data_IF_261991276859
#
_entry.id   IF_261991276859
#
_cell.length_a   1.000
_cell.length_b   1.000
_cell.length_c   1.000
_cell.angle_alpha   90.00
_cell.angle_beta   90.00
_cell.angle_gamma   90.00
#
_symmetry.space_group_name_H-M   'P 1'
#
loop_
_entity.id
_entity.type
_entity.pdbx_description
1 polymer ?
#
# COMPACT_ATOMS: atom_id res chain seq x y z
N UNK A 1 -8.41 -24.73 -0.16
CA UNK A 1 -9.23 -24.93 1.59
C UNK A 1 -9.84 -24.26 1.61
N UNK A 2 -11.39 -24.82 2.09
CA UNK A 2 -12.67 -23.91 1.99
C UNK A 2 -12.51 -23.44 3.72
N UNK A 3 -12.23 -22.52 3.78
CA UNK A 3 -11.65 -21.19 5.19
C UNK A 3 -13.39 -21.01 5.35
N UNK A 4 -14.01 -20.80 6.64
CA UNK A 4 -15.23 -20.32 7.35
C UNK A 4 -14.80 -19.11 7.91
N UNK A 5 -15.25 -18.07 7.93
CA UNK A 5 -14.85 -16.91 8.92
C UNK A 5 -16.27 -16.96 9.84
N UNK A 6 -16.18 -17.09 11.09
CA UNK A 6 -16.85 -17.56 12.32
C UNK A 6 -17.21 -16.04 12.97
N UNK A 7 -18.24 -15.23 13.51
CA UNK A 7 -18.77 -14.39 14.13
C UNK A 7 -17.60 -14.73 15.59
N UNK A 8 -17.88 -13.54 16.71
CA UNK A 8 -17.41 -13.91 18.24
C UNK A 8 -18.91 -15.18 19.20
N UNK A 9 -19.91 -15.61 17.89
CA UNK A 9 -20.43 -16.80 19.07
C UNK A 9 -20.85 -17.67 17.95
N UNK A 10 -19.34 -17.84 17.34
CA UNK A 10 -19.29 -19.42 16.48
C UNK A 10 -20.24 -19.52 14.90
N UNK A 11 -21.07 -17.96 14.68
CA UNK A 11 -21.72 -18.27 13.40
C UNK A 11 -20.78 -17.65 12.33
N UNK A 12 -21.07 -18.86 11.51
CA UNK A 12 -20.48 -18.31 10.18
C UNK A 12 -21.22 -17.18 8.90
N UNK A 13 -20.29 -16.20 9.18
CA UNK A 13 -20.49 -14.93 8.30
C UNK A 13 -19.60 -14.81 7.18
N UNK A 14 -19.10 -15.88 6.55
CA UNK A 14 -18.91 -15.79 5.16
C UNK A 14 -18.04 -16.72 5.15
N UNK A 15 -17.62 -16.97 3.42
CA UNK A 15 -16.71 -18.07 2.80
C UNK A 15 -15.64 -17.34 2.36
N UNK A 16 -14.21 -17.73 2.40
CA UNK A 16 -13.08 -16.98 1.93
C UNK A 16 -13.17 -17.36 0.01
N UNK A 17 -13.19 -16.45 0.01
CA UNK A 17 -12.79 -16.79 -1.93
C UNK A 17 -11.46 -16.16 -2.19
N UNK A 18 -10.38 -15.69 -1.85
CA UNK A 18 -9.58 -14.95 -2.34
C UNK A 18 -8.45 -15.12 -1.13
N UNK A 19 -7.54 -15.12 -1.50
CA UNK A 19 -6.31 -14.52 0.02
C UNK A 19 -5.47 -13.85 -0.93
N UNK A 20 -4.48 -12.82 -0.76
CA UNK A 20 -3.81 -11.79 -1.08
C UNK A 20 -2.83 -12.10 0.14
N UNK A 21 -1.33 -13.13 -0.37
CA UNK A 21 -0.22 -12.29 1.18
C UNK A 21 0.54 -11.57 0.54
N UNK A 22 1.04 -10.85 1.33
CA UNK A 22 1.86 -9.98 0.72
C UNK A 22 3.22 -10.55 0.23
N UNK A 23 3.29 -10.13 -0.67
CA UNK A 23 4.44 -10.38 -1.96
C UNK A 23 5.75 -10.13 -1.38
N UNK A 24 6.08 -9.33 -0.56
CA UNK A 24 7.16 -9.64 0.64
C UNK A 24 7.35 -10.28 1.70
N UNK A 25 6.35 -10.77 2.35
CA UNK A 25 6.23 -11.82 3.03
C UNK A 25 7.16 -12.95 2.74
N UNK A 26 7.91 -13.41 3.81
CA UNK A 26 8.94 -14.53 3.80
C UNK A 26 8.38 -15.54 5.14
N UNK A 27 8.19 -16.64 4.72
CA UNK A 27 7.63 -17.48 5.73
C UNK A 27 8.69 -18.13 6.54
N UNK A 28 9.33 -17.30 7.08
CA UNK A 28 10.32 -17.76 8.01
C UNK A 28 10.31 -17.14 9.43
N UNK A 29 10.62 -17.96 10.50
CA UNK A 29 10.23 -18.15 11.76
C UNK A 29 11.34 -16.81 12.85
N UNK A 30 12.12 -16.24 11.94
CA UNK A 30 13.04 -14.90 12.54
C UNK A 30 12.68 -13.94 11.86
N UNK A 31 11.93 -13.63 10.64
CA UNK A 31 11.28 -12.46 10.04
C UNK A 31 10.16 -12.27 10.04
N UNK A 32 9.61 -11.68 10.83
CA UNK A 32 8.10 -10.67 11.03
C UNK A 32 8.19 -10.22 10.20
N UNK A 33 8.80 -9.25 9.14
CA UNK A 33 8.52 -8.35 8.30
C UNK A 33 7.40 -8.58 7.46
N UNK A 34 6.52 -7.64 6.72
CA UNK A 34 4.82 -7.69 6.18
C UNK A 34 4.08 -8.98 6.29
N UNK A 35 3.82 -9.11 7.98
CA UNK A 35 3.50 -10.43 8.32
C UNK A 35 2.07 -9.97 8.03
N UNK A 36 1.44 -9.74 7.12
CA UNK A 36 0.08 -9.53 6.16
C UNK A 36 -0.42 -10.00 5.57
N UNK A 37 -1.87 -10.53 5.24
CA UNK A 37 -2.53 -11.06 4.09
C UNK A 37 -4.10 -10.61 4.26
N UNK A 38 -4.45 -10.41 2.77
CA UNK A 38 -6.21 -9.75 2.98
C UNK A 38 -6.84 -10.83 2.03
N UNK A 39 -8.05 -10.83 2.66
CA UNK A 39 -8.84 -12.34 2.50
C UNK A 39 -10.25 -11.48 2.09
N UNK A 40 -10.46 -11.86 0.94
CA UNK A 40 -11.47 -11.51 0.38
C UNK A 40 -12.33 -12.30 0.05
N UNK A 41 -13.35 -12.43 1.24
CA UNK A 41 -15.02 -13.20 0.96
C UNK A 41 -15.16 -13.10 -0.47
N UNK A 42 -15.86 -14.45 -0.27
CA UNK A 42 -16.58 -14.86 -1.87
C UNK A 42 -17.98 -14.22 -2.34
N UNK A 43 -18.51 -13.75 -1.41
CA UNK A 43 -19.69 -12.15 -0.59
C UNK A 43 -19.89 -11.72 0.32
N UNK A 44 -20.06 -10.05 0.30
CA UNK A 44 -20.04 -9.46 1.01
C UNK A 44 -21.11 -9.67 2.19
N UNK A 45 -20.61 -8.99 3.24
CA UNK A 45 -21.07 -9.19 4.59
C UNK A 45 -22.34 -8.14 4.22
N UNK A 46 -23.31 -8.77 4.64
CA UNK A 46 -24.76 -7.88 4.78
C UNK A 46 -24.46 -7.15 6.17
N UNK A 47 -25.19 -5.99 6.31
CA UNK A 47 -25.22 -4.94 7.58
C UNK A 47 -23.95 -4.90 8.40
N UNK A 48 -22.38 -5.17 7.91
CA UNK A 48 -21.67 -4.72 8.47
C UNK A 48 -21.02 -3.54 7.78
N UNK A 49 -20.53 -2.83 8.82
CA UNK A 49 -19.38 -1.67 7.72
C UNK A 49 -18.39 -2.40 8.39
N UNK A 50 -16.90 -2.29 7.63
CA UNK A 50 -15.60 -2.68 7.69
C UNK A 50 -14.94 -1.82 8.32
N UNK A 51 -14.36 -1.45 8.83
CA UNK A 51 -13.38 -0.17 9.98
C UNK A 51 -12.73 0.13 8.60
N UNK A 52 -12.21 1.42 8.56
CA UNK A 52 -11.13 2.06 7.61
C UNK A 52 -10.13 1.97 8.14
N UNK A 53 -8.56 2.10 7.12
CA UNK A 53 -7.24 1.93 8.14
C UNK A 53 -6.87 3.24 8.33
N UNK A 54 -5.98 3.43 9.55
CA UNK A 54 -4.94 4.54 9.57
C UNK A 54 -3.82 4.77 8.91
N UNK A 55 -3.78 5.52 7.99
CA UNK A 55 -3.11 6.57 6.86
C UNK A 55 -2.22 7.31 7.13
N UNK A 56 -2.60 8.67 8.18
CA UNK A 56 -1.26 9.31 8.47
C UNK A 56 0.12 9.10 9.04
N UNK A 57 0.63 8.19 9.21
CA UNK A 57 1.89 7.36 9.46
C UNK A 57 2.21 8.31 11.00
N UNK A 58 1.42 8.57 11.99
CA UNK A 58 1.62 9.69 13.31
C UNK A 58 1.64 8.58 14.60
N UNK A 59 1.30 6.82 14.52
CA UNK A 59 0.76 6.40 15.70
C UNK A 59 1.71 6.14 16.55
N UNK A 60 2.55 6.52 16.61
CA UNK A 60 4.04 6.80 17.90
C UNK A 60 3.02 7.77 18.50
N UNK A 61 3.18 7.19 20.05
CA UNK A 61 2.47 8.31 21.77
C UNK A 61 0.88 8.26 21.25
N UNK A 62 0.27 7.60 20.70
CA UNK A 62 -0.99 7.44 20.25
C UNK A 62 -1.18 6.09 21.27
N UNK A 63 -2.56 6.16 21.63
CA UNK A 63 -3.50 5.21 22.84
C UNK A 63 -3.94 4.40 21.25
N UNK A 64 -3.67 3.04 21.21
CA UNK A 64 -4.49 1.96 20.06
C UNK A 64 -5.21 1.13 21.29
N UNK A 65 -6.78 0.46 21.05
CA UNK A 65 -7.37 -0.01 21.81
C UNK A 65 -6.88 -1.59 20.64
N UNK A 66 -7.00 -2.38 21.45
CA UNK A 66 -6.43 -4.23 21.15
C UNK A 66 -8.35 -4.54 21.46
N UNK A 67 -8.15 -5.62 20.38
CA UNK A 67 -9.95 -6.03 20.68
C UNK A 67 -9.50 -8.00 19.89
N UNK A 68 -9.31 -8.98 20.70
CA UNK A 68 -9.50 -10.02 20.22
C UNK A 68 -10.03 -11.49 20.65
N UNK A 69 -9.80 -12.44 20.67
CA UNK A 69 -9.78 -13.74 20.99
C UNK A 69 -8.85 -14.44 21.29
N UNK A 70 -8.40 -14.28 23.01
CA UNK A 70 -7.87 -15.90 22.98
C UNK A 70 -8.43 -16.83 23.91
N UNK A 71 -8.10 -17.74 22.99
CA UNK A 71 -9.00 -19.23 22.94
C UNK A 71 -10.85 -18.95 23.16
N UNK A 72 -11.50 -19.01 24.15
CA UNK A 72 -12.97 -18.45 24.31
C UNK A 72 -13.03 -17.03 25.09
N UNK A 73 -11.94 -16.25 25.16
CA UNK A 73 -11.78 -15.04 26.27
C UNK A 73 -11.17 -13.88 25.19
N UNK A 74 -12.88 -13.35 25.46
CA UNK A 74 -12.29 -11.83 24.81
C UNK A 74 -11.16 -10.81 25.78
N UNK A 75 -10.10 -10.55 24.96
CA UNK A 75 -9.42 -10.01 25.51
C UNK A 75 -9.60 -8.29 24.74
N UNK A 76 -9.62 -7.37 25.38
CA UNK A 76 -9.89 -6.00 24.83
C UNK A 76 -9.30 -5.05 26.07
N UNK A 77 -8.54 -3.93 25.65
CA UNK A 77 -8.11 -3.12 26.43
C UNK A 77 -7.31 -2.14 25.57
N UNK A 78 -6.50 -1.14 26.18
CA UNK A 78 -5.76 -0.09 25.60
C UNK A 78 -4.29 -0.28 25.40
N UNK A 79 -3.51 0.59 24.96
CA UNK A 79 -1.96 0.15 25.29
C UNK A 79 -1.40 1.90 24.16
N UNK A 80 -0.27 1.99 24.44
CA UNK A 80 0.09 2.91 23.53
C UNK A 80 1.19 2.39 22.41
N UNK A 81 1.44 3.31 21.60
CA UNK A 81 2.63 2.85 20.45
C UNK A 81 3.69 3.86 20.78
N UNK A 82 4.65 2.99 21.61
CA UNK A 82 6.05 4.11 21.96
C UNK A 82 6.99 4.26 20.74
N UNK A 83 7.44 3.57 20.08
CA UNK A 83 8.29 3.31 18.79
C UNK A 83 7.87 2.52 17.49
N UNK A 84 8.95 3.05 16.09
CA UNK A 84 8.80 1.88 15.85
C UNK A 84 10.08 0.88 15.99
N UNK A 85 8.96 -0.41 15.64
CA UNK A 85 10.29 -1.70 16.02
C UNK A 85 11.51 -1.55 15.39
N UNK A 86 11.90 -1.30 14.37
CA UNK A 86 13.32 -1.41 13.85
C UNK A 86 14.80 -0.90 14.60
N UNK A 87 14.12 0.00 15.42
CA UNK A 87 14.86 0.75 17.05
C UNK A 87 15.41 -0.30 17.42
N UNK A 88 14.84 -2.37 17.26
CA UNK A 88 15.47 -3.05 18.42
C UNK A 88 16.37 -3.79 17.06
N UNK A 89 16.22 -3.48 16.31
CA UNK A 89 17.29 -4.22 15.41
C UNK A 89 18.64 -4.59 16.20
N UNK A 90 19.50 -4.01 16.73
CA UNK A 90 20.83 -3.97 16.90
C UNK A 90 21.01 -4.55 18.42
N UNK A 91 19.92 -4.41 19.45
CA UNK A 91 19.72 -4.83 20.27
C UNK A 91 19.07 -6.42 20.70
N UNK A 92 18.41 -6.53 19.79
CA UNK A 92 17.51 -8.09 19.62
C UNK A 92 18.22 -8.76 18.58
N UNK A 93 19.23 -8.26 17.71
CA UNK A 93 19.66 -9.32 16.34
C UNK A 93 19.15 -9.61 15.40
N UNK A 94 17.54 -8.71 15.07
CA UNK A 94 16.34 -8.56 14.26
C UNK A 94 16.88 -8.14 12.98
N UNK A 95 15.87 -8.18 11.95
CA UNK A 95 15.84 -7.24 10.70
C UNK A 95 15.01 -6.80 10.10
N UNK A 96 14.09 -6.07 11.15
CA UNK A 96 13.08 -5.51 11.02
C UNK A 96 13.20 -4.27 10.12
N UNK A 97 12.41 -4.16 8.66
CA UNK A 97 12.35 -2.95 7.81
C UNK A 97 12.37 -2.09 8.58
N UNK A 98 12.75 -0.63 8.41
CA UNK A 98 12.30 0.31 8.74
C UNK A 98 10.85 1.05 8.68
N UNK A 99 10.05 1.36 10.04
CA UNK A 99 9.19 2.38 10.01
C UNK A 99 7.84 1.31 9.45
N UNK A 100 8.53 -0.22 8.99
CA UNK A 100 6.94 -1.57 8.66
C UNK A 100 6.47 -1.85 9.85
N UNK A 101 6.59 -1.80 11.01
CA UNK A 101 6.15 -1.89 12.66
C UNK A 101 6.05 -1.19 13.34
N UNK A 102 5.37 -1.34 14.29
CA UNK A 102 4.91 -0.71 15.79
C UNK A 102 5.11 -1.43 17.59
N UNK A 103 6.04 -0.51 17.46
CA UNK A 103 6.31 -1.11 18.81
C UNK A 103 5.70 -0.80 20.42
N UNK A 104 5.20 -1.45 21.02
CA UNK A 104 4.94 -1.34 22.82
C UNK A 104 5.38 -2.38 23.32
N UNK A 105 5.46 -1.49 24.62
CA UNK A 105 5.44 -2.43 25.45
C UNK A 105 4.31 -2.83 26.80
N UNK A 106 4.18 -3.46 27.91
CA UNK A 106 3.29 -3.38 28.72
C UNK A 106 3.94 -3.38 30.14
N UNK A 107 3.01 -2.10 30.38
CA UNK A 107 3.83 -1.38 31.41
C UNK A 107 2.54 -1.66 33.20
N UNK A 108 3.11 -1.52 34.44
CA UNK A 108 2.32 -1.76 35.57
C UNK A 108 2.23 -0.49 35.96
N UNK A 109 2.92 0.73 35.31
CA UNK A 109 3.21 2.01 35.84
C UNK A 109 4.27 2.53 36.84
N UNK A 110 5.05 0.97 36.78
CA UNK A 110 6.50 1.47 37.51
C UNK A 110 7.47 1.42 35.87
N UNK A 111 8.58 2.08 36.86
CA UNK A 111 9.90 1.95 35.67
C UNK A 111 10.96 1.15 36.35
N UNK A 112 10.51 -0.32 36.85
CA UNK A 112 10.45 -1.47 36.69
C UNK A 112 10.43 -2.32 35.81
N UNK A 113 8.96 -2.48 35.28
CA UNK A 113 8.75 -2.48 34.56
C UNK A 113 8.31 -2.22 32.81
N UNK A 114 9.03 -0.69 32.66
CA UNK A 114 8.96 -0.03 31.41
C UNK A 114 9.90 -0.83 30.70
N UNK A 115 9.97 -1.34 29.83
CA UNK A 115 10.52 -1.98 28.81
C UNK A 115 11.38 -1.29 28.21
N UNK A 116 10.75 -0.31 27.23
CA UNK A 116 11.69 0.09 26.25
C UNK A 116 12.24 1.20 26.99
N UNK A 117 11.74 2.11 28.02
CA UNK A 117 12.48 3.05 29.42
C UNK A 117 14.21 1.92 29.50
N UNK A 118 13.88 0.82 29.71
CA UNK A 118 14.74 0.55 30.54
C UNK A 118 15.94 -0.16 29.22
N UNK A 119 15.75 -0.39 28.27
CA UNK A 119 16.49 -1.15 27.25
C UNK A 119 16.67 0.27 25.82
N UNK A 120 15.84 0.87 25.42
CA UNK A 120 15.89 2.23 24.78
C UNK A 120 16.25 3.26 25.12
N UNK A 121 16.01 3.68 26.59
CA UNK A 121 16.24 4.94 27.23
C UNK A 121 14.95 5.60 26.86
N UNK A 122 13.77 4.88 26.56
CA UNK A 122 12.24 5.72 26.22
C UNK A 122 11.67 5.43 26.78
N UNK A 123 11.86 6.39 28.23
CA UNK A 123 10.92 6.25 29.35
C UNK A 123 9.58 7.05 29.21
N UNK A 124 8.15 6.07 29.07
CA UNK A 124 6.97 5.90 28.92
C UNK A 124 6.64 5.19 29.92
N UNK A 125 5.71 5.49 30.62
CA UNK A 125 4.47 4.50 31.66
C UNK A 125 3.19 3.99 31.09
N UNK A 126 3.26 4.26 29.50
CA UNK A 126 1.45 4.56 29.08
C UNK A 126 0.57 4.85 29.98
N UNK A 127 -0.34 3.80 29.89
CA UNK A 127 -1.35 3.74 30.71
C UNK A 127 -1.21 2.90 32.27
N UNK A 128 -0.05 2.30 32.42
CA UNK A 128 0.54 1.86 33.53
C UNK A 128 -0.15 0.51 33.44
N UNK A 129 -0.77 -0.19 34.24
CA UNK A 129 -1.43 -1.32 34.95
C UNK A 129 -2.94 -1.25 34.29
N UNK A 130 -3.20 -0.66 33.49
CA UNK A 130 -4.27 -0.64 33.05
C UNK A 130 -3.93 -0.91 31.19
N UNK A 131 -3.14 -0.80 31.25
CA UNK A 131 -2.28 -1.44 29.40
C UNK A 131 -2.85 -2.97 29.62
N UNK A 132 -3.21 -2.80 28.17
CA UNK A 132 -3.17 -4.68 27.29
C UNK A 132 -1.70 -5.11 27.10
N UNK A 133 -1.62 -5.74 26.54
CA UNK A 133 -0.95 -6.99 25.15
C UNK A 133 -1.66 -7.59 24.82
N UNK A 134 -0.26 -7.82 23.43
CA UNK A 134 -1.07 -9.28 22.29
C UNK A 134 -0.99 -10.85 23.67
N UNK A 135 -1.74 -11.81 23.49
CA UNK A 135 -1.52 -13.21 23.91
C UNK A 135 -1.77 -14.06 22.59
N UNK A 136 -1.39 -14.94 23.10
CA UNK A 136 -1.64 -16.11 22.24
C UNK A 136 -3.64 -16.28 21.66
N UNK A 137 -3.08 -16.39 20.39
CA UNK A 137 -4.83 -16.11 19.69
C UNK A 137 -5.19 -15.01 19.11
N UNK A 138 -4.20 -13.87 19.51
CA UNK A 138 -4.77 -12.38 18.86
C UNK A 138 -4.05 -12.11 17.94
N UNK A 139 -2.76 -13.04 17.02
CA UNK A 139 -2.55 -12.80 15.84
C UNK A 139 -3.52 -12.44 14.89
N UNK A 140 -3.23 -11.46 13.95
CA UNK A 140 -3.57 -10.83 12.71
C UNK A 140 -4.75 -10.13 13.75
N UNK A 141 -4.86 -9.85 14.71
CA UNK A 141 -6.32 -9.21 15.62
C UNK A 141 -5.76 -7.79 15.03
N UNK A 142 -6.80 -6.60 14.83
CA UNK A 142 -6.55 -5.47 14.72
C UNK A 142 -6.19 -4.75 15.77
N UNK A 143 -5.38 -3.24 15.58
CA UNK A 143 -5.38 -2.75 17.00
C UNK A 143 -5.78 -1.41 16.12
N UNK A 144 -6.38 -0.30 17.05
CA UNK A 144 -7.83 0.09 16.53
C UNK A 144 -6.82 2.13 17.10
N UNK A 145 -6.54 2.74 16.48
CA UNK A 145 -6.77 4.49 16.67
C UNK A 145 -7.62 5.20 15.79
N UNK A 146 -8.19 6.17 16.97
CA UNK A 146 -9.35 6.81 16.37
C UNK A 146 -10.56 5.68 15.30
N UNK A 147 -10.91 4.43 15.65
CA UNK A 147 -11.77 3.80 15.35
C UNK A 147 -11.27 3.05 13.79
N UNK A 148 -10.02 3.29 13.31
CA UNK A 148 -9.09 2.87 11.92
C UNK A 148 -8.23 1.85 12.77
N UNK A 149 -8.27 0.95 12.05
CA UNK A 149 -6.61 0.25 11.92
C UNK A 149 -5.42 0.58 11.67
N UNK A 150 -4.83 0.59 12.53
CA UNK A 150 -3.10 1.06 13.08
C UNK A 150 -2.34 0.25 12.62
N UNK A 151 -2.74 -1.10 13.87
CA UNK A 151 -1.59 -1.78 13.44
C UNK A 151 -2.10 -3.76 13.29
N UNK A 152 -1.77 -4.56 13.06
CA UNK A 152 -2.38 -6.12 13.35
C UNK A 152 -1.32 -6.92 13.82
N UNK A 153 -1.50 -7.09 14.96
CA UNK A 153 -0.89 -8.25 16.04
C UNK A 153 -0.17 -9.16 15.12
N UNK A 154 0.97 -9.20 15.40
CA UNK A 154 2.29 -10.11 14.80
C UNK A 154 2.76 -10.73 16.37
N UNK A 155 3.75 -10.44 16.73
CA UNK A 155 4.61 -11.34 17.81
C UNK A 155 4.97 -10.19 19.22
N UNK A 156 5.19 -10.90 20.30
CA UNK A 156 5.87 -10.39 21.68
C UNK A 156 6.94 -11.61 21.50
N UNK A 157 7.93 -10.32 22.82
CA UNK A 157 9.03 -10.98 23.05
C UNK A 157 9.34 -10.35 24.18
N UNK A 158 10.09 -10.73 25.33
CA UNK A 158 10.70 -10.34 26.92
C UNK A 158 11.96 -10.07 26.46
N UNK A 159 12.32 -9.17 27.63
CA UNK A 159 13.96 -9.04 28.42
C UNK A 159 13.61 -9.15 29.86
N UNK A 160 14.96 -10.12 30.24
CA UNK A 160 15.20 -10.47 31.80
C UNK A 160 15.42 -9.28 32.91
N UNK A 161 16.13 -7.85 32.05
CA UNK A 161 16.18 -6.80 32.43
C UNK A 161 14.40 -6.21 33.26
N UNK A 162 13.86 -6.41 32.63
CA UNK A 162 12.02 -5.93 32.78
C UNK A 162 11.21 -6.39 32.73
N UNK A 163 11.32 -8.05 32.19
CA UNK A 163 10.09 -9.07 32.56
C UNK A 163 9.73 -9.15 34.10
N UNK A 164 8.36 -9.28 34.89
CA UNK A 164 8.22 -9.59 35.86
C UNK A 164 9.17 -11.25 36.22
N UNK A 165 8.67 -12.01 34.87
CA UNK A 165 9.41 -13.49 35.51
C UNK A 165 10.41 -13.78 34.19
N UNK A 166 10.53 -15.05 33.69
CA UNK A 166 11.19 -15.41 32.41
C UNK A 166 10.85 -16.18 31.14
N UNK A 167 9.38 -15.86 31.03
CA UNK A 167 8.38 -16.57 30.45
C UNK A 167 7.78 -15.56 29.15
N UNK A 168 7.56 -15.95 27.94
CA UNK A 168 6.85 -15.13 27.56
C UNK A 168 5.56 -15.69 27.62
N UNK A 169 4.64 -14.64 28.57
CA UNK A 169 3.21 -15.27 28.73
C UNK A 169 2.80 -14.04 29.07
N UNK A 170 2.78 -12.54 28.41
CA UNK A 170 1.85 -11.50 28.14
C UNK A 170 1.47 -11.20 29.43
N UNK A 171 2.93 -10.80 30.01
CA UNK A 171 2.71 -10.55 31.44
C UNK A 171 3.42 -8.87 31.57
N UNK A 172 3.48 -8.07 32.75
CA UNK A 172 4.54 -6.68 32.69
C UNK A 172 6.00 -6.64 32.58
N UNK A 173 6.52 -6.20 31.86
CA UNK A 173 7.82 -5.95 31.27
C UNK A 173 7.79 -6.68 29.94
N UNK A 174 6.99 -7.21 29.64
CA UNK A 174 7.56 -7.52 27.90
C UNK A 174 6.96 -6.24 27.26
N UNK A 175 7.12 -6.83 25.89
CA UNK A 175 7.33 -6.11 24.83
C UNK A 175 5.99 -6.80 23.39
N UNK A 176 5.30 -5.97 22.64
CA UNK A 176 5.33 -6.30 21.18
C UNK A 176 5.31 -5.76 20.43
N UNK A 177 4.88 -6.44 19.08
CA UNK A 177 4.89 -5.74 17.75
C UNK A 177 4.27 -6.12 17.15
N UNK A 178 3.44 -5.10 16.20
CA UNK A 178 2.23 -5.19 15.69
C UNK A 178 2.61 -4.39 14.10
N UNK A 179 2.54 -5.51 12.90
CA UNK A 179 2.61 -4.83 11.46
C UNK A 179 2.08 -3.35 11.13
N UNK A 180 2.27 -2.62 10.84
CA UNK A 180 2.26 -1.35 10.61
C UNK A 180 0.94 -0.93 9.50
N UNK A 181 -0.33 -1.04 9.64
CA UNK A 181 -1.10 -0.57 8.67
C UNK A 181 -1.05 0.76 7.53
N UNK A 182 -0.28 1.76 7.75
CA UNK A 182 -0.01 2.62 7.46
C UNK A 182 0.67 2.84 6.83
N UNK A 183 2.47 1.54 6.62
CA UNK A 183 3.10 1.36 5.79
C UNK A 183 2.81 0.53 4.46
N UNK A 184 1.55 -0.67 4.69
CA UNK A 184 1.13 -1.21 3.67
C UNK A 184 0.18 -0.61 3.14
N UNK A 185 -0.18 0.85 3.07
CA UNK A 185 -1.50 1.13 3.11
C UNK A 185 -2.01 1.10 1.67
N UNK A 186 -0.48 1.30 0.87
CA UNK A 186 -0.92 1.18 -1.08
C UNK A 186 -1.31 0.20 -1.59
N UNK A 187 -0.48 -0.83 -0.60
CA UNK A 187 -0.92 -2.10 -0.66
C UNK A 187 -2.15 -2.78 -0.84
N UNK A 188 -3.07 -2.52 0.40
CA UNK A 188 -4.19 -2.67 0.90
C UNK A 188 -4.95 -2.07 -0.57
N UNK A 189 -4.95 -0.59 -0.94
CA UNK A 189 -5.28 -0.21 -1.72
C UNK A 189 -5.94 -0.83 -2.91
N UNK A 190 -4.56 -1.27 -3.49
CA UNK A 190 -4.32 -1.85 -4.60
C UNK A 190 -5.03 -3.02 -4.34
N UNK A 191 -5.34 -4.36 -3.42
CA UNK A 191 -5.84 -5.07 -3.20
C UNK A 191 -7.14 -4.99 -3.45
N UNK A 192 -7.62 -3.90 -2.52
CA UNK A 192 -9.38 -3.71 -2.51
C UNK A 192 -9.93 -3.13 -3.65
N UNK A 193 -9.29 -2.22 -4.29
CA UNK A 193 -9.73 -1.13 -4.66
C UNK A 193 -9.10 -1.38 -6.73
N UNK A 194 -8.03 -2.04 -6.64
CA UNK A 194 -7.64 -1.57 -7.81
C UNK A 194 -6.75 -0.67 -8.19
N UNK A 195 -5.90 -0.29 -9.04
CA UNK A 195 -5.54 0.98 -9.65
C UNK A 195 -6.23 1.87 -10.81
N UNK A 196 -6.15 2.61 -10.74
CA UNK A 196 -6.76 3.93 -11.47
C UNK A 196 -7.42 3.98 -12.77
N UNK A 197 -8.62 3.62 -13.16
CA UNK A 197 -9.09 3.36 -14.66
C UNK A 197 -9.59 4.83 -15.44
N UNK A 198 -7.99 5.14 -16.22
CA UNK A 198 -8.57 6.44 -16.71
C UNK A 198 -9.35 5.84 -18.16
N UNK A 199 -10.10 7.06 -18.63
CA UNK A 199 -10.97 7.41 -19.82
C UNK A 199 -10.28 7.88 -21.27
N UNK A 200 -10.47 7.08 -22.07
CA UNK A 200 -10.03 7.69 -23.12
C UNK A 200 -10.54 9.21 -23.60
N UNK A 201 -9.64 9.74 -23.74
CA UNK A 201 -10.19 11.62 -24.20
C UNK A 201 -10.53 11.59 -25.30
N UNK A 202 -11.74 12.70 -25.79
CA UNK A 202 -11.99 13.10 -26.53
C UNK A 202 -11.67 14.32 -27.12
N UNK A 203 -11.13 15.21 -25.92
CA UNK A 203 -10.70 16.86 -26.20
C UNK A 203 -9.54 16.72 -26.03
N UNK A 204 -8.68 17.54 -26.23
CA UNK A 204 -7.61 18.39 -25.55
C UNK A 204 -7.25 18.46 -24.07
N UNK A 205 -8.67 19.21 -23.65
CA UNK A 205 -8.72 19.32 -22.18
C UNK A 205 -8.66 18.20 -21.29
N UNK A 206 -8.77 17.01 -21.68
CA UNK A 206 -9.28 15.61 -20.91
C UNK A 206 -8.26 15.25 -21.04
N UNK A 207 -6.97 15.54 -21.87
CA UNK A 207 -5.66 14.39 -21.81
C UNK A 207 -4.82 14.89 -20.67
N UNK A 208 -4.53 13.63 -19.71
CA UNK A 208 -3.68 13.68 -19.04
C UNK A 208 -2.17 13.62 -19.48
N UNK A 209 -1.89 14.83 -18.99
CA UNK A 209 -0.42 15.09 -19.38
C UNK A 209 0.67 14.90 -18.16
N UNK A 210 -0.06 14.58 -17.05
CA UNK A 210 1.12 14.44 -15.59
C UNK A 210 -0.15 13.51 -15.53
N UNK A 211 0.71 12.02 -15.32
CA UNK A 211 -0.08 10.54 -15.00
C UNK A 211 0.71 10.70 -13.50
N UNK A 212 -0.29 10.18 -12.39
CA UNK A 212 0.54 9.41 -11.49
C UNK A 212 0.64 7.89 -11.24
N UNK A 213 2.15 7.37 -11.25
CA UNK A 213 2.22 6.67 -11.27
C UNK A 213 1.73 5.49 -10.16
N UNK A 214 1.10 4.57 -10.51
CA UNK A 214 0.49 2.97 -9.79
C UNK A 214 1.68 2.48 -8.82
N UNK A 215 2.03 2.39 -7.44
CA UNK A 215 2.25 2.21 -6.60
C UNK A 215 2.77 0.28 -6.89
N UNK A 216 1.84 -0.25 -7.83
CA UNK A 216 1.51 -1.40 -7.69
C UNK A 216 0.95 -2.06 -9.44
N UNK A 217 1.67 -2.89 -10.42
CA UNK A 217 1.19 -3.03 -11.47
C UNK A 217 0.64 -1.99 -12.62
N UNK A 218 0.33 -2.16 -13.07
CA UNK A 218 -0.02 -0.89 -14.34
C UNK A 218 -1.35 -0.22 -14.39
N UNK A 219 -1.35 1.15 -15.10
CA UNK A 219 -2.10 2.02 -15.67
C UNK A 219 -2.08 2.43 -17.10
N UNK A 220 -3.24 2.69 -17.49
CA UNK A 220 -3.39 3.08 -19.23
C UNK A 220 -3.57 3.93 -19.14
N UNK A 221 -3.04 5.38 -19.67
CA UNK A 221 -3.00 6.47 -19.66
C UNK A 221 -3.18 6.52 -21.55
N UNK A 222 -3.55 7.80 -22.15
CA UNK A 222 -3.94 8.37 -23.29
C UNK A 222 -3.44 9.69 -24.04
N UNK A 223 -2.28 9.12 -24.95
CA UNK A 223 -2.45 10.25 -26.11
C UNK A 223 -3.54 10.53 -26.73
N UNK A 224 -3.67 12.05 -27.40
CA UNK A 224 -4.72 12.41 -28.44
C UNK A 224 -4.30 13.07 -29.26
N UNK A 225 -4.22 12.42 -30.95
CA UNK A 225 -4.23 12.94 -31.94
C UNK A 225 -5.64 13.76 -32.36
N UNK A 226 -6.15 14.86 -32.78
CA UNK A 226 -6.74 15.44 -32.96
C UNK A 226 -6.60 16.50 -34.22
N UNK A 227 -8.41 16.77 -34.77
CA UNK A 227 -8.34 17.87 -35.45
C UNK A 227 -9.34 18.61 -35.08
N UNK A 228 -9.06 20.16 -35.86
CA UNK A 228 -10.21 21.38 -35.27
C UNK A 228 -11.23 20.79 -35.92
N UNK A 229 -11.89 20.13 -36.69
CA UNK A 229 -13.13 19.58 -37.89
C UNK A 229 -13.08 18.25 -37.80
N UNK A 230 -14.01 17.63 -38.34
CA UNK A 230 -14.53 16.38 -38.85
C UNK A 230 -13.89 16.09 -40.00
N UNK A 231 -13.09 14.98 -40.20
CA UNK A 231 -12.17 14.67 -41.30
C UNK A 231 -13.29 14.06 -42.74
N UNK A 232 -12.69 15.03 -43.80
CA UNK A 232 -13.50 14.56 -45.03
C UNK A 232 -13.05 13.02 -45.81
N UNK A 233 -12.18 12.70 -45.42
CA UNK A 233 -11.48 11.78 -45.57
C UNK A 233 -10.50 10.82 -44.78
N UNK A 234 -10.06 9.47 -45.01
CA UNK A 234 -9.30 8.81 -44.41
C UNK A 234 -8.07 9.53 -44.56
N UNK A 235 -7.37 9.65 -42.95
CA UNK A 235 -5.86 10.00 -42.36
C UNK A 235 -5.49 8.92 -42.13
N UNK A 236 -4.30 8.29 -42.38
CA UNK A 236 -3.27 7.19 -41.50
C UNK A 236 -1.57 7.95 -41.02
N UNK A 237 -1.27 7.32 -39.84
CA UNK A 237 0.09 7.84 -39.30
C UNK A 237 0.89 6.38 -39.11
N UNK A 238 2.02 6.64 -38.68
CA UNK A 238 2.77 6.05 -37.92
C UNK A 238 3.04 6.42 -36.84
N UNK A 239 2.97 6.04 -35.24
CA UNK A 239 3.07 6.36 -34.36
C UNK A 239 4.14 5.20 -33.48
N UNK A 240 5.15 5.91 -32.37
CA UNK A 240 5.78 5.10 -31.58
C UNK A 240 5.78 5.62 -30.56
N UNK A 241 6.13 5.75 -29.36
CA UNK A 241 6.07 6.12 -28.15
C UNK A 241 7.95 5.91 -28.08
N UNK A 242 8.55 6.53 -27.28
CA UNK A 242 10.20 7.62 -27.50
C UNK A 242 10.88 7.70 -26.16
N UNK A 243 11.54 7.51 -25.56
CA UNK A 243 12.32 7.40 -23.93
C UNK A 243 12.37 8.80 -24.28
N UNK A 244 12.40 9.53 -23.08
CA UNK A 244 12.61 10.84 -22.15
C UNK A 244 13.89 10.48 -21.34
N UNK A 245 13.23 10.77 -19.79
CA UNK A 245 14.15 10.35 -18.90
C UNK A 245 13.54 8.99 -18.08
N UNK A 246 11.87 8.48 -18.81
CA UNK A 246 11.48 7.63 -18.41
C UNK A 246 12.02 6.33 -19.74
N UNK A 247 12.08 5.02 -18.99
CA UNK A 247 12.33 4.16 -19.98
C UNK A 247 11.41 2.95 -20.21
N UNK A 248 11.29 2.24 -21.57
CA UNK A 248 10.73 1.45 -21.61
C UNK A 248 10.93 0.24 -21.19
N UNK A 249 9.83 -0.48 -20.84
CA UNK A 249 9.44 -1.63 -19.97
C UNK A 249 10.43 -1.36 -18.37
N UNK A 250 10.70 -0.23 -18.20
CA UNK A 250 10.82 0.23 -16.54
C UNK A 250 9.55 0.60 -16.48
N UNK A 251 9.26 2.01 -17.11
CA UNK A 251 8.50 3.00 -16.20
C UNK A 251 6.86 2.95 -17.49
N UNK A 252 7.51 2.45 -18.47
CA UNK A 252 5.79 2.19 -19.40
C UNK A 252 6.62 1.16 -20.57
N UNK A 253 5.13 0.42 -21.42
CA UNK A 253 4.94 -0.70 -22.21
C UNK A 253 5.11 0.49 -23.73
N UNK A 254 6.77 0.08 -24.41
CA UNK A 254 6.65 0.76 -25.65
C UNK A 254 5.45 0.19 -26.83
N UNK A 255 5.03 1.01 -27.26
CA UNK A 255 4.06 0.99 -27.85
C UNK A 255 4.28 1.80 -29.13
N UNK A 256 3.82 1.04 -30.38
CA UNK A 256 4.02 1.67 -31.66
C UNK A 256 3.19 1.04 -32.86
N UNK A 257 2.79 2.05 -33.90
CA UNK A 257 1.94 0.93 -35.06
C UNK A 257 1.84 2.02 -36.21
N UNK A 258 0.43 1.91 -36.78
CA UNK A 258 -0.18 2.47 -37.58
C UNK A 258 -1.66 2.62 -37.62
N UNK A 259 -2.23 3.92 -37.80
CA UNK A 259 -3.55 3.97 -37.02
C UNK A 259 -4.38 4.94 -37.90
N UNK A 260 -5.51 4.53 -38.34
CA UNK A 260 -6.31 5.30 -39.53
C UNK A 260 -7.18 6.02 -38.58
N UNK A 261 -7.63 7.07 -38.51
CA UNK A 261 -8.77 7.81 -38.73
C UNK A 261 -9.83 8.21 -40.17
N UNK A 262 -10.88 7.22 -39.66
CA UNK A 262 -11.93 7.65 -40.62
C UNK A 262 -12.66 9.17 -40.65
N UNK A 263 -12.88 8.97 -41.83
CA UNK A 263 -13.86 10.34 -42.67
C UNK A 263 -15.13 10.45 -41.75
N UNK A 264 -15.32 11.36 -41.66
CA UNK A 264 -16.60 12.02 -40.01
C UNK A 264 -15.94 11.76 -38.72
N UNK A 265 -15.09 10.96 -38.64
CA UNK A 265 -14.18 11.32 -36.86
C UNK A 265 -12.89 12.99 -37.05
N UNK A 266 -12.77 13.16 -36.14
CA UNK A 266 -11.62 14.19 -35.95
C UNK A 266 -10.62 14.10 -34.34
N UNK A 267 -10.71 12.36 -33.87
CA UNK A 267 -9.85 12.50 -33.30
C UNK A 267 -9.69 10.92 -32.86
N UNK A 268 -8.59 10.56 -32.04
CA UNK A 268 -8.09 9.06 -31.78
C UNK A 268 -7.23 8.96 -30.40
N UNK A 269 -7.76 8.40 -29.52
CA UNK A 269 -7.18 8.20 -28.22
C UNK A 269 -5.78 7.34 -28.36
N UNK A 270 -4.57 7.03 -27.85
CA UNK A 270 -3.67 6.28 -28.40
C UNK A 270 -3.24 5.77 -26.95
N UNK A 271 -3.32 4.25 -26.78
CA UNK A 271 -3.47 4.02 -25.17
C UNK A 271 -1.70 3.55 -25.01
N UNK A 272 -1.36 3.76 -23.66
CA UNK A 272 -0.16 3.83 -23.18
C UNK A 272 -0.04 3.32 -21.75
N UNK A 273 0.63 1.77 -21.91
CA UNK A 273 0.81 1.39 -20.51
C UNK A 273 1.68 1.82 -19.50
N UNK A 274 1.45 2.58 -18.69
CA UNK A 274 2.07 3.00 -17.58
C UNK A 274 2.60 1.71 -16.49
N UNK A 275 3.87 1.47 -16.31
CA UNK A 275 4.17 0.54 -15.23
C UNK A 275 3.90 1.19 -14.07
N UNK A 276 4.22 0.73 -12.46
CA UNK A 276 4.08 0.88 -11.45
C UNK A 276 4.76 0.14 -10.56
N UNK A 277 6.39 0.91 -9.75
CA UNK A 277 7.13 0.06 -8.83
C UNK A 277 7.09 0.98 -7.40
N UNK A 278 7.35 0.82 -6.87
CA UNK A 278 7.99 0.98 -5.67
C UNK A 278 9.45 1.81 -4.86
N UNK A 279 9.85 1.87 -6.16
CA UNK A 279 11.28 2.56 -6.57
C UNK A 279 11.40 4.30 -6.47
N UNK A 280 12.16 4.66 -4.94
CA UNK A 280 11.78 6.26 -5.13
C UNK A 280 12.45 6.61 -6.30
N UNK A 281 12.07 7.47 -7.08
CA UNK A 281 12.41 8.21 -8.36
C UNK A 281 12.46 9.71 -8.57
N UNK A 282 12.58 10.39 -10.11
CA UNK A 282 12.48 11.73 -9.81
C UNK A 282 11.39 11.38 -11.27
N UNK A 283 10.51 12.57 -10.74
CA UNK A 283 9.45 12.48 -12.06
C UNK A 283 9.66 12.35 -13.46
N UNK A 284 9.52 11.61 -14.63
CA UNK A 284 9.75 11.39 -15.54
C UNK A 284 9.28 11.40 -16.58
N UNK A 285 9.92 11.82 -17.74
CA UNK A 285 9.32 11.80 -19.45
C UNK A 285 9.32 11.21 -20.62
N UNK A 286 8.12 10.99 -20.93
CA UNK A 286 8.46 10.30 -22.41
C UNK A 286 7.43 10.86 -23.07
N UNK A 287 7.86 10.33 -24.85
CA UNK A 287 7.01 11.11 -26.00
C UNK A 287 6.11 9.75 -26.57
N UNK A 288 5.17 10.65 -27.12
CA UNK A 288 4.92 9.25 -28.47
C UNK A 288 5.20 10.86 -29.82
N UNK A 289 5.74 10.08 -30.96
CA UNK A 289 5.52 10.70 -32.18
C UNK A 289 4.82 10.29 -33.37
N UNK A 290 3.98 11.08 -33.94
CA UNK A 290 3.28 10.40 -35.14
C UNK A 290 4.48 11.19 -36.52
N UNK A 291 4.16 10.14 -37.01
CA UNK A 291 4.93 10.25 -38.70
C UNK A 291 4.58 9.78 -39.83
N UNK A 292 5.08 10.00 -41.01
CA UNK A 292 4.23 9.61 -42.74
C UNK A 292 3.23 9.79 -42.56
N UNK A 293 2.32 10.70 -42.67
CA UNK A 293 0.82 11.05 -42.36
C UNK A 293 0.82 11.03 -44.12
N UNK A 294 -0.39 9.43 -44.45
CA UNK A 294 -1.37 9.55 -45.26
C UNK A 294 -2.24 10.20 -45.59
N UNK A 295 -2.85 10.81 -46.35
CA UNK A 295 -3.73 11.69 -46.43
C UNK A 295 -4.05 12.92 -46.02
N UNK A 296 -3.21 13.68 -45.25
CA UNK A 296 -3.18 14.84 -44.93
C UNK A 296 -1.24 15.12 -44.79
N UNK A 297 -0.99 16.24 -44.36
CA UNK A 297 0.32 17.04 -44.26
C UNK A 297 -0.18 17.81 -43.17
N UNK A 298 1.03 17.52 -41.97
CA UNK A 298 1.59 18.32 -40.63
C UNK A 298 1.44 19.79 -40.86
N UNK A 299 1.32 20.47 -40.15
CA UNK A 299 1.35 21.90 -40.26
C UNK A 299 2.85 21.92 -39.87
N UNK A 300 3.46 23.42 -41.15
CA UNK A 300 4.92 23.79 -41.04
C UNK A 300 5.15 22.88 -41.96
N UNK A 301 5.37 21.71 -42.64
CA UNK A 301 6.03 20.92 -43.25
C UNK A 301 7.03 19.83 -42.45
N UNK A 302 6.43 20.30 -41.04
CA UNK A 302 6.98 19.18 -40.21
C UNK A 302 6.98 17.88 -40.66
N UNK A 303 8.07 16.66 -40.19
CA UNK A 303 8.00 15.06 -40.48
C UNK A 303 7.43 14.31 -39.47
N UNK A 304 7.37 15.11 -38.17
CA UNK A 304 6.96 14.41 -36.99
C UNK A 304 6.66 15.07 -35.97
N UNK A 305 5.20 14.88 -35.28
CA UNK A 305 4.57 15.85 -34.32
C UNK A 305 5.06 15.06 -33.10
N UNK A 306 5.33 15.46 -32.03
CA UNK A 306 5.82 14.51 -30.81
C UNK A 306 4.59 15.25 -29.81
N UNK A 307 4.12 14.48 -28.67
CA UNK A 307 3.58 14.95 -27.96
C UNK A 307 4.45 14.39 -26.10
N UNK A 308 4.12 15.13 -25.74
CA UNK A 308 5.24 14.62 -24.43
C UNK A 308 4.52 14.63 -23.12
N UNK A 309 4.51 13.47 -22.34
CA UNK A 309 3.46 13.10 -20.91
C UNK A 309 4.65 12.81 -19.94
N UNK A 310 4.59 13.15 -18.24
CA UNK A 310 5.33 12.97 -17.41
C UNK A 310 4.20 11.59 -16.37
N UNK A 311 5.31 10.86 -15.87
CA UNK A 311 5.32 10.22 -15.15
C UNK A 311 5.41 10.85 -13.56
N UNK A 312 4.49 10.98 -12.92
CA UNK A 312 4.83 11.60 -11.56
C UNK A 312 4.78 10.37 -10.51
N UNK A 313 6.15 10.54 -10.21
CA UNK A 313 6.53 9.55 -8.81
C UNK A 313 6.02 9.06 -7.70
N UNK A 314 5.30 8.63 -7.54
CA UNK A 314 4.84 8.62 -5.94
C UNK A 314 4.91 7.92 -4.80
N UNK A 315 6.18 7.33 -4.89
CA UNK A 315 7.38 7.31 -3.78
C UNK A 315 8.08 7.93 -3.23
N UNK A 316 8.18 7.82 -1.66
CA UNK A 316 8.64 8.45 -0.75
C UNK A 316 9.92 7.50 -0.27
N UNK A 317 11.18 8.41 0.25
CA UNK A 317 12.02 7.96 0.26
C UNK A 317 11.33 7.34 2.03
N UNK A 318 11.82 6.30 1.75
CA UNK A 318 11.99 5.54 3.26
C UNK A 318 13.04 6.17 4.06
N UNK A 319 12.69 7.26 5.14
CA UNK A 319 13.59 8.19 6.00
C UNK A 319 13.58 7.63 7.22
#
# INVERSE_FOLDING_TARGET
>A
MNVTILNAVGQNIGTVGEIYIHPQWHNNPTDYNHDLAIIKLAQPVAQKSGYDIYRTKTEIGQTFTRVGFSGSDLVSGENTYDALTDIINNSFGTDIEAGSQLLYDYDDGTAQHDALGILLNLPNLGLGSDETMSQLGLSGGGTFIDGKIAGIGSFIFSSTLSDVNTVIDSSFGEMGSDTRISAHADWIDFITQGNLVYVPPKFTSEVLKNVPEPNFGSVINYFLASFNELLTKDISFHFRTVNGTAIACKDYIATQGQITIHTGQNYIAIPVTILGDKITEADETFSLEISEPIGFSFPGNTLVLIATHTIIDNDSTIL
#
